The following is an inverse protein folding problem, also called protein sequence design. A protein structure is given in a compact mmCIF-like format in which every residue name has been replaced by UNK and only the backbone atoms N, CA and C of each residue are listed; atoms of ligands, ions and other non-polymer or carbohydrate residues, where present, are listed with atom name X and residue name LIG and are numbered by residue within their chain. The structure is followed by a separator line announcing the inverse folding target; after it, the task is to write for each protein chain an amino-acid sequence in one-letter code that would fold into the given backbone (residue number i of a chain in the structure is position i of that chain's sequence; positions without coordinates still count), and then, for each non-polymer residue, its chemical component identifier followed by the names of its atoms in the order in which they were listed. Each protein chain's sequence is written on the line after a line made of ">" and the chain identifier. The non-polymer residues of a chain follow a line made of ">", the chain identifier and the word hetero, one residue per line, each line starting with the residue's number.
data_IF_150477638086
#
_entry.id   IF_150477638086
#
_cell.length_a   1.000
_cell.length_b   1.000
_cell.length_c   1.000
_cell.angle_alpha   90.00
_cell.angle_beta   90.00
_cell.angle_gamma   90.00
#
_symmetry.space_group_name_H-M   'P 1'
#
loop_
_entity.id
_entity.type
_entity.pdbx_description
1 polymer ?
#
# COMPACT_ATOMS: atom_id res chain seq x y z
N UNK A 1 14.04 -16.69 -10.52
CA UNK A 1 13.20 -16.20 -9.85
C UNK A 1 11.40 -16.35 -10.01
N UNK A 2 10.80 -17.81 -9.50
CA UNK A 2 9.58 -17.62 -9.89
C UNK A 2 8.33 -17.58 -9.18
N UNK A 3 8.41 -15.91 -8.21
CA UNK A 3 7.40 -15.93 -7.29
C UNK A 3 7.19 -14.49 -7.40
N UNK A 4 6.83 -13.92 -8.81
CA UNK A 4 6.02 -12.72 -8.77
C UNK A 4 4.84 -13.18 -9.32
N UNK A 5 3.70 -13.28 -8.34
CA UNK A 5 2.72 -12.65 -9.22
C UNK A 5 1.97 -11.62 -9.11
N UNK A 6 1.42 -11.41 -10.46
CA UNK A 6 0.69 -9.85 -11.27
C UNK A 6 -0.58 -10.28 -11.39
N UNK A 7 -1.48 -10.02 -9.74
CA UNK A 7 -3.24 -9.47 -9.83
C UNK A 7 -3.68 -9.07 -10.32
N UNK A 8 -4.29 -8.88 -11.44
CA UNK A 8 -5.03 -8.29 -12.45
C UNK A 8 -6.27 -8.07 -11.60
N UNK A 9 -6.44 -6.63 -11.78
CA UNK A 9 -8.29 -5.71 -11.60
C UNK A 9 -8.28 -4.95 -12.63
N UNK A 10 -9.50 -4.90 -12.92
CA UNK A 10 -10.49 -4.22 -14.07
C UNK A 10 -11.18 -3.96 -13.16
N UNK A 11 -11.31 -2.36 -13.34
CA UNK A 11 -12.48 -1.43 -12.53
C UNK A 11 -12.73 -0.32 -13.82
N UNK A 12 -14.16 0.68 -14.01
CA UNK A 12 -14.75 1.25 -14.87
C UNK A 12 -15.34 2.84 -14.32
N UNK A 13 -14.90 3.63 -15.05
CA UNK A 13 -15.18 4.97 -14.65
C UNK A 13 -15.83 5.50 -15.55
N UNK A 14 -16.78 6.55 -15.37
CA UNK A 14 -17.57 7.77 -16.40
C UNK A 14 -16.29 8.78 -15.41
N UNK A 15 -15.65 9.02 -14.90
CA UNK A 15 -14.87 10.16 -14.61
C UNK A 15 -13.84 10.42 -15.39
N UNK A 16 -13.20 9.50 -16.08
CA UNK A 16 -12.04 9.09 -17.16
C UNK A 16 -12.34 8.92 -18.78
N UNK A 17 -11.83 9.54 -19.63
CA UNK A 17 -12.08 9.77 -21.34
C UNK A 17 -11.32 8.39 -22.01
N UNK A 18 -10.06 8.26 -21.06
CA UNK A 18 -9.17 6.66 -21.17
C UNK A 18 -9.15 5.64 -20.24
N UNK A 19 -8.55 4.68 -20.49
CA UNK A 19 -8.16 3.79 -19.63
C UNK A 19 -6.78 4.17 -18.60
N UNK A 20 -7.26 4.02 -17.25
CA UNK A 20 -5.63 4.47 -17.03
C UNK A 20 -5.44 3.13 -16.02
N UNK A 21 -4.09 2.92 -16.22
CA UNK A 21 -3.60 1.77 -15.72
C UNK A 21 -2.64 2.42 -14.30
N UNK A 22 -2.83 1.44 -12.89
CA UNK A 22 -2.36 1.83 -12.09
C UNK A 22 -1.24 0.20 -11.29
N UNK A 23 -0.18 0.65 -10.88
CA UNK A 23 0.50 -0.22 -10.70
C UNK A 23 0.24 -0.70 -8.78
N UNK A 24 0.08 -1.20 -8.02
CA UNK A 24 0.05 -1.27 -6.77
C UNK A 24 1.39 -2.03 -5.69
N UNK A 25 1.73 -1.54 -5.10
CA UNK A 25 2.81 -2.26 -4.23
C UNK A 25 2.71 -1.76 -2.91
N UNK A 26 3.03 -2.64 -1.57
CA UNK A 26 3.44 -2.27 -0.32
C UNK A 26 3.80 -3.46 0.01
N UNK A 27 4.34 -3.69 1.61
CA UNK A 27 4.35 -4.12 2.74
C UNK A 27 6.36 -4.62 1.81
N UNK A 28 6.91 -3.54 1.41
CA UNK A 28 8.66 -4.05 0.82
C UNK A 28 9.70 -4.47 1.99
N UNK A 29 9.14 -3.77 3.21
CA UNK A 29 10.42 -4.00 4.54
C UNK A 29 11.76 -4.18 4.35
N UNK A 30 12.00 -2.60 3.54
CA UNK A 30 13.24 -2.85 3.39
C UNK A 30 14.00 -2.69 4.10
N UNK A 31 15.40 -3.93 4.18
CA UNK A 31 16.22 -3.98 5.19
C UNK A 31 17.52 -4.17 4.85
N UNK A 32 18.17 -4.76 5.39
CA UNK A 32 19.90 -4.73 5.33
C UNK A 32 20.23 -6.45 4.46
N UNK A 33 18.74 -7.06 4.25
CA UNK A 33 18.73 -8.53 3.57
C UNK A 33 18.52 -8.38 2.58
N UNK A 34 18.01 -7.15 2.10
CA UNK A 34 17.11 -6.96 0.84
C UNK A 34 18.36 -6.95 -0.10
N UNK A 35 18.08 -7.65 -1.39
CA UNK A 35 18.77 -7.51 -2.33
C UNK A 35 18.64 -6.87 -3.48
N UNK A 36 19.75 -6.09 -3.99
CA UNK A 36 19.62 -5.32 -5.26
C UNK A 36 18.73 -6.16 -6.43
N UNK A 37 18.85 -7.39 -6.42
CA UNK A 37 18.64 -8.13 -7.19
C UNK A 37 16.68 -8.25 -7.44
N UNK A 38 16.60 -8.81 -6.10
CA UNK A 38 14.96 -8.78 -5.61
C UNK A 38 14.29 -7.51 -6.12
N UNK A 39 15.03 -6.12 -5.76
CA UNK A 39 14.09 -4.73 -6.06
C UNK A 39 14.25 -4.61 -7.88
N UNK A 40 15.43 -4.72 -8.11
CA UNK A 40 15.13 -5.51 -10.15
C UNK A 40 14.72 -6.24 -10.43
N UNK A 41 14.22 -6.89 -10.17
CA UNK A 41 12.85 -7.83 -10.62
C UNK A 41 11.93 -7.31 -10.58
N UNK A 42 11.02 -6.80 -9.45
CA UNK A 42 10.29 -6.17 -8.87
C UNK A 42 10.09 -4.90 -9.73
N UNK A 43 11.19 -3.92 -10.17
CA UNK A 43 11.03 -2.95 -11.17
C UNK A 43 10.56 -3.48 -12.47
N UNK A 44 11.54 -4.49 -13.15
CA UNK A 44 10.89 -4.91 -14.13
C UNK A 44 9.26 -5.70 -14.37
N UNK A 45 8.90 -6.05 -13.48
CA UNK A 45 7.50 -6.50 -13.59
C UNK A 45 6.48 -5.06 -13.71
N UNK A 46 6.95 -4.03 -12.53
CA UNK A 46 6.39 -2.93 -12.92
C UNK A 46 6.42 -2.23 -14.30
N UNK A 47 7.73 -2.05 -14.80
CA UNK A 47 8.00 -1.47 -16.32
C UNK A 47 6.96 -2.11 -17.39
N UNK A 48 7.55 -3.72 -17.11
CA UNK A 48 6.61 -4.25 -18.01
C UNK A 48 4.80 -4.42 -18.21
N UNK A 49 4.30 -3.60 -17.45
CA UNK A 49 2.36 -3.38 -17.20
C UNK A 49 2.51 -1.89 -17.47
N UNK A 50 3.78 -1.38 -17.77
CA UNK A 50 3.28 0.11 -18.46
C UNK A 50 1.95 0.94 -18.01
N UNK A 51 2.45 1.13 -16.42
CA UNK A 51 1.68 2.09 -15.66
C UNK A 51 1.51 3.41 -15.97
N UNK A 52 0.09 4.15 -15.71
CA UNK A 52 0.68 5.40 -15.79
C UNK A 52 0.86 6.27 -14.60
N UNK A 53 0.68 4.92 -13.27
CA UNK A 53 1.09 5.61 -11.85
C UNK A 53 1.20 4.33 -10.71
N UNK A 54 2.10 4.61 -9.91
CA UNK A 54 2.95 3.61 -9.66
C UNK A 54 2.36 3.80 -8.04
N UNK A 55 1.34 2.75 -7.09
CA UNK A 55 1.21 3.34 -5.54
C UNK A 55 2.06 2.45 -4.51
N UNK A 56 2.80 2.99 -3.52
CA UNK A 56 3.12 2.54 -2.29
C UNK A 56 2.66 2.37 -1.38
N UNK A 57 1.78 1.63 -0.86
CA UNK A 57 0.88 1.91 0.36
C UNK A 57 1.85 1.29 1.89
N UNK A 58 2.40 2.05 2.40
CA UNK A 58 3.46 2.06 3.38
C UNK A 58 3.98 0.77 3.57
N UNK A 59 4.75 0.51 4.78
CA UNK A 59 5.72 -0.07 5.22
C UNK A 59 6.99 -0.37 4.11
N UNK A 60 7.04 0.82 3.66
CA UNK A 60 8.82 0.72 2.35
C UNK A 60 9.87 0.40 3.79
N UNK A 61 9.51 0.59 4.85
CA UNK A 61 10.71 0.18 5.60
C UNK A 61 10.87 -0.70 6.53
N UNK A 62 11.29 -1.43 6.95
CA UNK A 62 11.29 -2.86 7.55
C UNK A 62 11.71 -1.95 9.31
N UNK A 63 12.99 -1.61 9.48
CA UNK A 63 13.10 -1.00 11.08
C UNK A 63 13.24 0.47 11.00
N UNK A 64 12.97 1.19 12.33
CA UNK A 64 13.30 2.22 12.00
C UNK A 64 15.14 2.83 11.28
N UNK A 65 16.16 1.36 12.10
CA UNK A 65 17.08 1.85 11.89
C UNK A 65 17.97 1.61 10.75
N UNK A 66 17.35 1.16 9.42
CA UNK A 66 17.88 1.42 8.40
C UNK A 66 18.12 2.58 7.68
N UNK A 67 17.37 3.94 7.98
CA UNK A 67 17.65 5.07 7.65
C UNK A 67 19.38 5.46 7.88
N UNK A 68 20.00 4.80 9.17
CA UNK A 68 21.36 5.11 9.54
C UNK A 68 22.02 4.23 8.78
N UNK A 69 22.26 3.65 7.94
CA UNK A 69 22.55 2.71 7.06
C UNK A 69 22.70 3.16 5.21
N UNK A 70 23.61 4.55 5.66
CA UNK A 70 23.64 4.99 3.86
C UNK A 70 23.89 4.35 2.77
N UNK A 71 24.74 3.08 2.89
CA UNK A 71 24.71 2.35 1.45
C UNK A 71 23.40 1.97 1.23
N UNK A 72 22.90 1.30 2.05
CA UNK A 72 21.36 0.72 1.98
C UNK A 72 20.33 1.34 1.56
N UNK A 73 20.25 2.84 2.13
CA UNK A 73 19.47 4.14 1.76
C UNK A 73 19.96 4.70 0.39
N UNK A 74 21.07 4.97 -0.04
CA UNK A 74 21.74 5.42 -1.43
C UNK A 74 20.81 4.45 -2.42
N UNK A 75 21.20 2.83 -1.97
CA UNK A 75 20.01 1.63 -3.17
C UNK A 75 18.96 2.00 -2.97
N UNK A 76 18.06 2.10 -2.44
CA UNK A 76 16.62 2.16 -2.05
C UNK A 76 16.39 3.34 -2.48
N UNK A 77 17.12 4.56 -2.42
CA UNK A 77 16.29 5.85 -3.19
C UNK A 77 17.05 5.97 -4.62
N UNK A 78 17.87 4.92 -5.14
CA UNK A 78 18.33 4.66 -6.63
C UNK A 78 17.28 4.17 -7.32
N UNK A 79 16.86 2.55 -6.84
CA UNK A 79 15.49 2.09 -6.70
C UNK A 79 14.48 3.29 -6.89
N UNK A 80 14.11 3.68 -5.88
CA UNK A 80 12.78 4.58 -6.35
C UNK A 80 13.17 5.86 -7.38
N UNK A 81 14.01 6.27 -7.38
CA UNK A 81 13.95 7.41 -9.07
C UNK A 81 14.06 6.10 -9.73
N UNK A 82 14.39 5.16 -10.04
CA UNK A 82 14.29 4.14 -11.31
C UNK A 82 13.05 4.19 -11.35
N UNK A 83 12.00 3.65 -10.11
CA UNK A 83 10.00 3.62 -10.38
C UNK A 83 10.00 5.02 -10.94
N UNK A 84 10.71 6.07 -10.63
CA UNK A 84 9.77 7.97 -10.80
C UNK A 84 10.60 8.32 -12.16
N UNK A 85 11.30 7.15 -12.83
CA UNK A 85 11.38 7.15 -14.34
C UNK A 85 10.44 6.86 -15.42
N UNK A 86 9.83 5.26 -14.56
CA UNK A 86 8.80 4.72 -15.08
C UNK A 86 7.72 5.46 -15.37
N UNK A 87 7.33 6.00 -13.97
CA UNK A 87 5.78 7.13 -13.31
C UNK A 87 5.87 7.67 -12.32
N UNK A 88 4.77 7.98 -12.71
CA UNK A 88 4.74 9.13 -11.07
C UNK A 88 4.30 8.03 -9.94
N UNK A 89 5.38 8.26 -8.72
CA UNK A 89 5.21 7.15 -7.94
C UNK A 89 4.57 8.16 -6.28
N UNK A 90 3.30 7.44 -6.03
CA UNK A 90 2.77 8.00 -4.70
C UNK A 90 2.95 6.69 -3.67
N UNK A 91 3.73 7.88 -2.46
CA UNK A 91 3.97 6.90 -1.44
C UNK A 91 3.16 7.49 0.03
N UNK A 92 1.93 6.78 0.99
CA UNK A 92 1.69 6.34 1.80
C UNK A 92 2.78 5.85 3.01
N UNK A 93 2.26 5.98 3.98
CA UNK A 93 3.08 5.70 5.49
C UNK A 93 2.40 4.60 5.79
N UNK A 94 2.91 3.16 6.40
CA UNK A 94 2.84 2.46 7.17
C UNK A 94 3.09 2.29 8.41
N UNK A 95 2.75 1.51 9.40
CA UNK A 95 3.36 1.64 10.56
C UNK A 95 4.63 1.14 10.76
N UNK A 96 5.45 0.57 10.54
CA UNK A 96 6.54 0.48 9.97
C UNK A 96 7.56 2.04 9.37
N UNK A 97 6.95 2.80 8.90
CA UNK A 97 7.44 4.18 8.33
C UNK A 97 7.53 5.26 9.06
N UNK A 98 6.19 5.17 10.37
CA UNK A 98 6.11 6.48 11.40
C UNK A 98 6.71 6.12 12.92
N UNK A 99 8.15 5.22 13.06
CA UNK A 99 8.43 4.49 14.41
C UNK A 99 9.39 5.98 15.18
N UNK A 100 10.28 6.09 14.29
CA UNK A 100 11.21 7.20 14.48
C UNK A 100 11.21 8.59 13.87
N UNK A 101 11.41 10.00 14.83
CA UNK A 101 11.77 11.10 13.83
C UNK A 101 12.74 10.89 12.86
N UNK A 102 13.66 10.34 12.82
CA UNK A 102 14.61 9.94 11.34
C UNK A 102 13.81 9.62 10.30
N UNK A 103 12.85 8.79 10.32
CA UNK A 103 12.15 8.19 9.36
C UNK A 103 11.12 9.17 8.77
N UNK A 104 10.84 10.19 9.30
CA UNK A 104 10.16 11.03 8.50
C UNK A 104 10.97 11.90 7.86
N UNK A 105 11.62 12.38 8.39
CA UNK A 105 13.14 13.02 7.83
C UNK A 105 13.60 12.70 6.49
N UNK A 106 13.66 11.21 6.64
CA UNK A 106 13.94 10.47 5.59
C UNK A 106 12.54 10.31 4.45
N UNK A 107 11.22 10.30 4.62
CA UNK A 107 10.39 10.23 3.69
C UNK A 107 10.30 12.06 3.21
N UNK A 108 10.26 12.54 3.89
CA UNK A 108 10.64 14.38 3.42
C UNK A 108 11.32 14.44 2.59
N UNK A 109 12.33 13.90 2.37
CA UNK A 109 13.40 14.33 1.35
C UNK A 109 13.53 13.37 0.29
N UNK A 110 12.58 12.19 0.36
CA UNK A 110 12.12 11.72 -0.65
C UNK A 110 11.49 12.36 -2.24
N UNK A 111 10.45 13.49 -1.38
CA UNK A 111 9.92 14.39 -2.08
C UNK A 111 10.63 15.57 -3.50
N UNK A 112 12.31 15.23 -2.87
CA UNK A 112 13.09 15.91 -3.72
C UNK A 112 13.79 14.96 -5.00
N UNK A 113 13.08 14.42 -5.44
CA UNK A 113 13.32 13.10 -6.32
C UNK A 113 11.80 13.28 -7.13
N UNK A 114 12.20 13.66 -8.43
CA UNK A 114 11.58 13.71 -9.90
C UNK A 114 10.73 12.46 -9.57
N UNK A 115 9.25 12.65 -9.40
CA UNK A 115 8.29 11.98 -9.67
C UNK A 115 8.43 11.50 -8.34
N UNK A 116 8.41 11.73 -7.33
CA UNK A 116 8.50 10.77 -6.38
C UNK A 116 7.00 11.66 -5.34
N UNK A 117 6.18 11.27 -5.04
CA UNK A 117 5.71 12.03 -3.78
C UNK A 117 4.82 10.95 -2.78
N UNK A 118 5.62 11.55 -1.60
CA UNK A 118 4.89 11.14 0.09
C UNK A 118 3.78 12.03 0.29
N UNK A 119 2.89 11.32 0.53
CA UNK A 119 1.66 11.50 0.81
C UNK A 119 0.86 11.64 2.29
N UNK A 120 1.69 12.44 3.39
CA UNK A 120 1.78 12.26 4.78
C UNK A 120 0.45 13.03 5.02
N UNK A 121 -0.62 12.41 5.00
CA UNK A 121 -1.86 13.02 5.15
C UNK A 121 -2.19 14.62 4.62
N UNK A 122 -1.76 14.00 3.05
CA UNK A 122 -1.62 15.03 1.90
C UNK A 122 -2.05 14.58 0.78
N UNK A 123 -2.52 15.92 -0.60
CA UNK A 123 -3.14 15.00 -1.42
C UNK A 123 -2.10 15.48 -2.95
N UNK A 124 -2.41 14.63 -4.25
CA UNK A 124 -1.73 15.25 -5.54
C UNK A 124 -3.16 15.20 -6.09
N UNK A 125 -2.98 16.22 -7.04
CA UNK A 125 -3.83 16.15 -8.16
C UNK A 125 -3.51 16.60 -9.41
N UNK A 126 -3.78 15.95 -10.43
CA UNK A 126 -3.70 16.47 -11.72
C UNK A 126 -4.66 16.16 -12.52
N UNK A 127 -4.56 16.69 -14.24
CA UNK A 127 -5.84 16.62 -15.00
C UNK A 127 -6.77 15.15 -14.96
N UNK A 128 -6.59 14.43 -14.29
CA UNK A 128 -7.28 13.04 -14.71
C UNK A 128 -7.69 12.27 -13.24
N UNK A 129 -6.76 12.73 -12.19
CA UNK A 129 -6.93 12.06 -11.14
C UNK A 129 -6.56 12.91 -9.74
N UNK A 130 -7.46 12.41 -8.16
CA UNK A 130 -7.04 13.52 -7.16
C UNK A 130 -6.52 12.00 -6.85
N UNK A 131 -5.38 12.16 -5.61
CA UNK A 131 -4.95 11.45 -4.63
C UNK A 131 -4.66 11.51 -3.33
N UNK A 132 -5.01 11.01 -2.17
CA UNK A 132 -4.81 11.37 -1.13
C UNK A 132 -4.21 10.20 -0.39
N UNK A 133 -3.08 10.33 0.57
CA UNK A 133 -2.30 9.65 1.06
C UNK A 133 -2.78 10.24 2.89
N UNK A 134 -3.32 8.41 3.34
CA UNK A 134 -3.37 8.85 4.97
C UNK A 134 -2.35 8.36 5.96
N UNK A 135 -2.16 8.69 6.84
CA UNK A 135 -0.95 8.24 8.40
C UNK A 135 -1.47 8.27 8.85
N UNK A 136 -1.95 7.06 9.31
CA UNK A 136 -2.52 6.80 10.68
C UNK A 136 -1.47 6.78 12.10
N UNK A 137 -1.98 7.05 12.98
CA UNK A 137 -1.23 7.03 14.35
C UNK A 137 -0.33 5.74 14.58
N UNK A 138 0.37 6.11 15.38
CA UNK A 138 0.65 4.82 16.28
C UNK A 138 -0.14 4.26 17.06
N UNK A 139 -0.85 4.37 17.29
CA UNK A 139 -1.95 4.02 18.42
C UNK A 139 -2.73 2.99 17.86
N UNK A 140 -3.17 3.69 16.74
CA UNK A 140 -4.34 3.41 15.76
C UNK A 140 -3.50 1.38 15.45
N UNK A 141 -2.43 1.04 15.10
CA UNK A 141 -1.61 -0.24 14.95
C UNK A 141 -1.44 -1.20 16.59
N UNK A 142 -1.04 -0.11 17.75
CA UNK A 142 -0.92 -0.90 18.78
C UNK A 142 -1.70 -0.22 19.97
N UNK A 143 -3.41 -0.46 19.78
CA UNK A 143 -4.07 -0.31 20.48
C UNK A 143 -3.93 -1.25 22.04
N UNK A 144 -4.27 -1.33 22.60
CA UNK A 144 -4.15 -2.04 24.24
C UNK A 144 -5.04 -3.65 24.17
N UNK A 145 -5.94 -3.51 22.98
CA UNK A 145 -6.65 -4.55 23.24
C UNK A 145 -6.31 -5.17 22.24
N UNK A 146 -5.07 -5.02 21.45
CA UNK A 146 -4.40 -5.71 20.46
C UNK A 146 -5.55 -5.68 18.89
N UNK A 147 -6.68 -4.47 19.08
CA UNK A 147 -7.21 -3.98 17.71
C UNK A 147 -7.19 -3.03 17.14
N UNK A 148 -7.36 -2.69 16.20
CA UNK A 148 -6.92 -1.45 15.24
C UNK A 148 -8.06 -0.65 15.96
N UNK A 149 -7.72 0.79 16.34
CA UNK A 149 -8.36 1.49 17.19
C UNK A 149 -9.22 2.68 15.74
N UNK A 150 -11.04 1.66 15.86
CA UNK A 150 -11.89 2.64 14.88
C UNK A 150 -11.78 4.65 15.78
N UNK A 151 -11.60 4.72 17.11
CA UNK A 151 -11.57 6.34 16.57
C UNK A 151 -10.20 6.91 16.36
N UNK A 152 -9.10 6.41 16.31
CA UNK A 152 -8.05 6.84 15.84
C UNK A 152 -7.88 7.15 14.63
N UNK A 153 -8.96 6.08 13.94
CA UNK A 153 -9.18 6.39 12.80
C UNK A 153 -9.72 7.46 11.72
N UNK A 154 -11.16 7.24 12.61
CA UNK A 154 -12.21 8.74 12.55
C UNK A 154 -11.71 9.62 12.81
N UNK A 155 -10.84 10.00 14.32
CA UNK A 155 -10.35 11.19 14.49
C UNK A 155 -9.05 11.65 13.04
N UNK A 156 -8.25 10.71 13.02
CA UNK A 156 -7.05 11.25 11.63
C UNK A 156 -8.09 11.45 10.43
N UNK A 157 -9.42 10.94 9.84
CA UNK A 157 -10.09 11.63 8.83
C UNK A 157 -10.72 12.89 9.09
N UNK A 158 -10.68 13.11 10.39
CA UNK A 158 -11.68 14.39 10.90
C UNK A 158 -10.44 15.53 11.35
N UNK A 159 -9.14 15.28 11.16
CA UNK A 159 -8.39 16.27 11.26
C UNK A 159 -7.57 16.45 9.97
N UNK A 160 -8.20 15.68 8.85
CA UNK A 160 -7.77 15.84 7.67
C UNK A 160 -8.97 15.77 6.81
N UNK A 161 -10.02 16.79 7.27
CA UNK A 161 -11.27 17.25 6.80
C UNK A 161 -11.04 17.62 5.32
N UNK A 162 -10.37 18.19 4.78
CA UNK A 162 -9.43 18.49 3.44
C UNK A 162 -9.57 17.60 2.05
N UNK A 163 -8.89 16.30 3.24
CA UNK A 163 -8.77 15.20 2.07
C UNK A 163 -10.01 14.18 2.28
N UNK A 164 -11.21 14.73 2.57
CA UNK A 164 -12.47 13.88 3.04
C UNK A 164 -13.88 14.81 2.24
N UNK A 165 -13.64 15.92 2.05
CA UNK A 165 -15.13 16.29 1.58
C UNK A 165 -14.86 17.42 0.76
N UNK A 166 -15.70 17.97 0.04
CA UNK A 166 -15.26 18.58 -1.37
C UNK A 166 -14.49 18.05 -2.42
N UNK A 167 -14.06 17.31 -2.21
CA UNK A 167 -13.16 16.55 -3.40
C UNK A 167 -13.92 17.13 -4.92
N UNK A 168 -12.64 16.81 -5.91
CA UNK A 168 -13.15 17.41 -7.53
C UNK A 168 -13.93 16.17 -7.45
N UNK A 169 -15.31 16.91 -7.63
CA UNK A 169 -16.02 15.56 -8.56
C UNK A 169 -15.68 15.40 -9.76
N UNK A 170 -15.11 15.42 -10.81
CA UNK A 170 -15.32 15.17 -12.03
C UNK A 170 -13.51 14.42 -12.45
N UNK A 171 -13.04 14.16 -11.40
CA UNK A 171 -11.87 13.55 -10.92
C UNK A 171 -11.96 12.16 -10.34
N UNK A 172 -11.02 11.01 -11.01
CA UNK A 172 -11.18 9.71 -10.19
C UNK A 172 -10.41 9.77 -8.83
N UNK A 173 -10.82 9.37 -7.88
CA UNK A 173 -10.02 9.34 -6.35
C UNK A 173 -9.74 8.21 -6.07
N UNK A 174 -8.62 8.14 -5.75
CA UNK A 174 -7.81 7.42 -4.92
C UNK A 174 -7.45 7.86 -3.39
N UNK A 175 -7.44 6.68 -2.59
CA UNK A 175 -7.22 7.13 -1.20
C UNK A 175 -6.22 5.95 -0.99
N UNK A 176 -5.09 6.47 -0.60
CA UNK A 176 -4.19 5.39 -0.24
C UNK A 176 -4.03 4.54 1.97
N UNK A 177 -4.13 4.05 2.32
CA UNK A 177 -4.65 3.66 3.56
C UNK A 177 -3.52 2.75 3.81
N UNK A 178 -3.05 1.99 4.40
CA UNK A 178 -2.11 1.48 4.90
C UNK A 178 -2.82 0.26 5.61
N UNK A 179 -3.45 0.48 6.53
CA UNK A 179 -4.72 -0.44 7.11
C UNK A 179 -5.73 -1.04 6.76
N UNK A 180 -6.33 -1.95 6.11
CA UNK A 180 -7.79 -1.87 5.18
C UNK A 180 -8.46 -2.35 6.21
N UNK A 181 -8.40 -3.01 7.39
CA UNK A 181 -9.22 -3.50 8.67
C UNK A 181 -10.55 -2.96 8.37
N UNK A 182 -10.97 -1.61 9.26
CA UNK A 182 -11.85 -0.92 9.50
C UNK A 182 -12.12 -0.33 8.39
N UNK A 183 -11.94 -0.12 7.02
CA UNK A 183 -12.30 0.54 5.69
C UNK A 183 -13.48 0.08 5.07
N UNK A 184 -14.10 -1.30 5.51
CA UNK A 184 -15.63 -1.43 5.62
C UNK A 184 -16.44 -1.22 6.20
N UNK A 185 -15.90 -0.61 7.49
CA UNK A 185 -17.15 -0.10 8.33
C UNK A 185 -17.71 1.20 8.34
N UNK A 186 -19.27 0.54 8.58
CA UNK A 186 -20.37 1.87 8.48
C UNK A 186 -20.33 3.28 8.60
N UNK A 187 -19.29 3.83 9.75
CA UNK A 187 -18.99 5.08 9.70
C UNK A 187 -17.65 5.51 8.75
N UNK A 188 -16.98 4.79 8.85
CA UNK A 188 -15.73 4.77 8.25
C UNK A 188 -15.79 4.98 6.36
N UNK A 189 -17.15 3.65 6.06
CA UNK A 189 -17.83 3.94 4.45
C UNK A 189 -17.99 5.35 4.61
N UNK A 190 -19.23 5.75 5.05
CA UNK A 190 -19.75 7.18 4.91
C UNK A 190 -18.91 8.23 5.07
N UNK A 191 -17.70 8.62 6.03
CA UNK A 191 -16.70 9.39 5.72
C UNK A 191 -15.83 9.08 4.84
N UNK A 192 -15.72 7.79 4.05
CA UNK A 192 -14.57 8.36 2.61
C UNK A 192 -15.42 8.02 1.36
N UNK A 193 -16.80 7.98 1.71
CA UNK A 193 -17.70 7.84 0.18
C UNK A 193 -17.26 9.12 -1.21
N UNK A 194 -16.59 9.87 -0.94
CA UNK A 194 -16.22 10.39 -2.03
C UNK A 194 -15.29 9.75 -2.69
N UNK A 195 -14.48 8.85 -2.33
CA UNK A 195 -13.55 8.21 -3.18
C UNK A 195 -14.11 6.82 -4.09
N UNK A 196 -13.55 6.60 -5.05
CA UNK A 196 -14.15 5.72 -5.98
C UNK A 196 -12.67 4.45 -5.54
N UNK A 197 -11.78 4.37 -5.28
CA UNK A 197 -10.96 3.48 -4.86
C UNK A 197 -10.27 3.48 -4.03
N UNK A 198 -10.29 2.47 -2.90
CA UNK A 198 -8.69 2.78 -1.74
C UNK A 198 -7.85 1.31 -1.86
N UNK A 199 -6.62 1.90 -2.01
CA UNK A 199 -5.34 0.82 -2.03
C UNK A 199 -5.05 0.86 -0.60
N UNK A 200 -4.66 -0.57 -0.08
CA UNK A 200 -4.02 -0.73 1.23
C UNK A 200 -3.02 -1.79 1.27
N UNK A 201 -2.21 -2.10 2.16
CA UNK A 201 -1.39 -3.21 2.29
C UNK A 201 -1.85 -3.46 3.67
N UNK A 202 -0.25 -3.77 4.91
CA UNK A 202 -0.64 -4.52 5.97
C UNK A 202 -0.71 -6.39 6.44
N UNK A 203 -1.72 -6.57 5.72
CA UNK A 203 -2.07 -7.78 5.59
C UNK A 203 -1.27 -8.55 5.02
N UNK A 204 -0.22 -8.58 4.61
CA UNK A 204 0.76 -9.40 4.06
C UNK A 204 0.22 -10.89 3.04
N UNK A 205 -1.29 -10.75 3.05
CA UNK A 205 -2.03 -11.67 2.41
C UNK A 205 -2.74 -12.58 3.66
N UNK A 206 -2.99 -12.45 4.40
CA UNK A 206 -3.54 -12.91 5.74
C UNK A 206 -2.71 -13.98 5.99
N UNK A 207 -0.92 -14.49 5.82
CA UNK A 207 0.00 -15.40 5.65
C UNK A 207 -0.32 -16.59 5.17
N UNK A 208 -1.65 -16.77 3.91
CA UNK A 208 -1.40 -17.55 3.26
C UNK A 208 -0.24 -18.34 2.28
N UNK A 209 0.04 -19.26 2.27
CA UNK A 209 0.49 -20.45 1.78
C UNK A 209 -0.12 -20.30 0.05
N UNK A 210 1.09 -20.32 -1.11
CA UNK A 210 0.26 -20.52 -1.93
C UNK A 210 -0.16 -21.22 -2.33
N UNK A 211 -0.07 -22.82 -1.51
CA UNK A 211 -0.82 -24.22 -1.62
C UNK A 211 -1.97 -24.01 -1.16
N UNK A 212 -2.59 -23.39 0.16
CA UNK A 212 -3.77 -22.77 0.46
C UNK A 212 -4.63 -21.74 -0.12
N UNK A 213 -3.87 -20.73 -1.24
CA UNK A 213 -4.62 -20.15 -1.84
C UNK A 213 -5.82 -20.39 -2.58
N UNK A 214 -6.17 -21.14 -2.74
CA UNK A 214 -7.36 -21.57 -3.67
C UNK A 214 -8.51 -22.20 -2.44
N UNK A 215 -8.38 -22.70 -1.35
CA UNK A 215 -9.03 -23.55 -0.41
C UNK A 215 -9.52 -22.53 0.39
N UNK A 216 -8.61 -21.37 0.96
CA UNK A 216 -9.26 -20.50 1.78
C UNK A 216 -10.08 -19.16 1.06
N UNK A 217 -11.00 -19.10 1.32
CA UNK A 217 -12.30 -17.86 1.27
C UNK A 217 -11.50 -17.04 0.71
N UNK A 218 -11.97 -15.78 -0.22
CA UNK A 218 -11.60 -14.44 -0.72
C UNK A 218 -11.64 -13.77 0.35
N UNK A 219 -11.03 -12.60 0.81
CA UNK A 219 -10.91 -12.15 2.03
C UNK A 219 -10.68 -12.42 3.45
N UNK A 220 -10.62 -13.63 3.57
CA UNK A 220 -9.65 -14.38 4.62
C UNK A 220 -8.58 -14.95 4.84
N UNK A 221 -7.44 -14.54 5.80
CA UNK A 221 -6.32 -14.92 5.84
C UNK A 221 -6.41 -15.99 6.85
N UNK A 222 -5.58 -16.58 6.85
CA UNK A 222 -4.91 -17.51 7.95
C UNK A 222 -4.58 -16.99 8.91
N UNK A 223 -3.48 -15.92 9.69
CA UNK A 223 -3.24 -15.09 10.21
C UNK A 223 -3.03 -13.53 10.26
N UNK A 224 -3.40 -12.82 10.60
CA UNK A 224 -3.08 -10.91 10.54
C UNK A 224 -1.92 -10.80 11.14
N UNK A 225 -1.45 -9.52 10.87
CA UNK A 225 -0.34 -9.00 11.80
C UNK A 225 -0.81 -9.07 12.96
N UNK A 226 -1.95 -8.63 13.89
CA UNK A 226 -2.16 -8.46 15.12
C UNK A 226 -2.53 -9.44 15.65
N UNK A 227 -2.42 -10.82 14.84
CA UNK A 227 -2.42 -12.19 15.35
C UNK A 227 -3.58 -13.18 15.43
N UNK A 228 -4.59 -12.46 14.68
CA UNK A 228 -6.36 -13.19 14.87
C UNK A 228 -5.89 -14.05 13.67
N UNK A 229 -6.47 -15.18 13.90
CA UNK A 229 -6.88 -16.14 13.17
C UNK A 229 -8.36 -15.77 12.30
N UNK A 230 -7.99 -16.10 10.83
CA UNK A 230 -9.00 -16.09 10.00
C UNK A 230 -9.58 -15.25 9.96
N UNK A 231 -9.07 -13.90 10.05
CA UNK A 231 -9.47 -12.42 10.08
C UNK A 231 -9.93 -12.01 8.62
N UNK A 232 -10.47 -11.50 8.63
CA UNK A 232 -11.71 -10.43 7.27
C UNK A 232 -10.61 -9.47 6.69
N UNK A 233 -11.03 -9.62 5.62
CA UNK A 233 -10.03 -7.70 5.22
C UNK A 233 -8.95 -7.98 5.07
N UNK A 234 -7.87 -8.98 4.42
CA UNK A 234 -6.86 -9.57 4.70
C UNK A 234 -6.00 -9.49 3.01
N UNK A 235 -7.03 -9.82 2.18
CA UNK A 235 -6.52 -9.35 0.77
C UNK A 235 -7.38 -9.62 -0.10
N UNK A 236 -7.24 -8.85 -1.57
CA UNK A 236 -8.21 -9.05 -2.59
C UNK A 236 -8.80 -7.75 -2.66
N UNK A 237 -10.10 -7.99 -3.57
CA UNK A 237 -10.57 -6.68 -3.56
C UNK A 237 -12.26 -6.64 -2.78
N UNK A 238 -12.55 -5.93 -2.13
CA UNK A 238 -13.50 -5.36 -1.04
C UNK A 238 -14.54 -4.16 -1.79
N UNK A 239 -16.25 -4.82 -1.93
CA UNK A 239 -17.02 -3.25 -2.69
C UNK A 239 -17.66 -2.81 -1.66
N UNK A 240 -17.70 -1.63 -1.23
CA UNK A 240 -18.17 -1.04 -0.31
C UNK A 240 -19.85 -0.14 -1.05
N UNK A 241 -20.53 0.61 -0.57
CA UNK A 241 -21.64 1.19 -0.40
C UNK A 241 -20.96 2.26 -1.91
N UNK A 242 -19.74 2.95 -1.81
CA UNK A 242 -19.09 3.98 -2.17
C UNK A 242 -17.78 3.98 -2.78
N UNK A 243 -16.92 2.99 -2.59
CA UNK A 243 -15.93 2.86 -3.41
C UNK A 243 -15.34 0.97 -3.07
N UNK A 244 -14.14 0.96 -3.94
CA UNK A 244 -13.76 -0.60 -3.95
C UNK A 244 -12.65 -0.30 -2.70
N UNK A 245 -11.88 -1.43 -2.51
CA UNK A 245 -10.68 -1.48 -1.97
C UNK A 245 -10.32 -2.56 -2.47
N UNK A 246 -8.70 -2.32 -2.79
CA UNK A 246 -7.95 -2.95 -3.30
C UNK A 246 -6.47 -3.40 -2.38
N UNK A 247 -6.35 -4.30 -1.95
CA UNK A 247 -5.21 -4.73 -0.68
C UNK A 247 -4.27 -5.98 -1.27
N UNK A 248 -3.08 -5.24 -1.42
CA UNK A 248 -1.86 -5.79 -1.78
C UNK A 248 -1.51 -7.10 -1.09
N UNK A 249 -1.61 -8.31 -1.52
CA UNK A 249 -0.17 -8.94 -0.67
C UNK A 249 0.99 -8.65 -0.04
N UNK A 250 1.17 -7.58 -0.64
CA UNK A 250 2.89 -7.21 0.20
C UNK A 250 4.19 -7.63 -0.76
N UNK A 251 5.24 -6.64 -0.82
CA UNK A 251 6.49 -7.69 -1.09
C UNK A 251 7.02 -8.34 -0.26
N UNK A 252 7.15 -7.89 0.98
CA UNK A 252 8.04 -9.20 1.85
C UNK A 252 6.43 -9.60 2.72
N UNK A 253 6.57 -10.89 3.05
CA UNK A 253 5.36 -11.70 3.84
C UNK A 253 5.71 -11.50 5.25
N UNK A 254 7.09 -12.28 5.79
CA UNK A 254 7.65 -11.77 6.93
C UNK A 254 8.83 -11.05 7.12
N UNK A 255 8.43 -10.66 8.46
CA UNK A 255 10.00 -9.91 8.70
C UNK A 255 11.21 -10.81 8.95
N UNK A 256 11.96 -10.29 8.30
CA UNK A 256 13.45 -11.27 8.24
C UNK A 256 13.75 -10.73 9.55
N UNK A 257 13.85 -10.02 10.55
CA UNK A 257 14.62 -9.77 11.61
C UNK A 257 14.41 -10.60 13.09
N UNK A 258 13.20 -11.36 12.59
CA UNK A 258 13.30 -12.68 13.81
C UNK A 258 13.89 -14.08 13.77
N UNK A 259 14.62 -13.73 12.78
CA UNK A 259 15.56 -15.54 12.29
C UNK A 259 15.79 -15.86 11.25
N UNK A 260 16.82 -16.25 10.89
CA UNK A 260 17.21 -17.14 9.46
C UNK A 260 16.20 -18.41 8.94
N UNK A 261 15.40 -18.35 10.10
CA UNK A 261 14.23 -19.66 9.31
C UNK A 261 13.00 -18.78 8.92
N UNK A 262 12.68 -17.67 9.50
CA UNK A 262 11.74 -17.31 8.99
C UNK A 262 11.85 -16.72 7.42
N UNK A 263 13.23 -16.21 7.04
CA UNK A 263 13.81 -15.58 6.15
C UNK A 263 13.29 -16.81 4.37
N UNK A 264 13.35 -18.34 4.93
CA UNK A 264 13.38 -18.94 4.30
C UNK A 264 12.08 -19.70 3.67
N UNK A 265 11.44 -19.30 4.81
CA UNK A 265 9.91 -19.62 4.86
C UNK A 265 9.17 -18.50 3.69
N UNK A 266 9.58 -17.44 3.61
CA UNK A 266 8.93 -16.08 2.43
C UNK A 266 9.09 -16.57 1.17
N UNK A 267 10.05 -17.78 0.66
CA UNK A 267 9.87 -18.47 -0.36
C UNK A 267 8.84 -19.51 0.03
N UNK A 268 7.73 -19.49 0.86
CA UNK A 268 6.37 -20.11 -0.02
C UNK A 268 5.39 -19.39 -0.11
N UNK A 269 5.78 -17.71 -0.16
CA UNK A 269 4.76 -16.75 -0.40
C UNK A 269 5.10 -16.09 -2.03
N UNK A 270 4.28 -15.60 -2.33
CA UNK A 270 4.51 -14.95 -4.14
C UNK A 270 4.92 -13.74 -3.66
N UNK A 271 5.67 -12.72 -4.14
CA UNK A 271 5.68 -11.66 -4.35
C UNK A 271 4.40 -11.27 -5.25
N UNK A 272 3.47 -10.05 -4.27
CA UNK A 272 2.45 -9.84 -5.06
C UNK A 272 2.47 -8.46 -5.54
N UNK A 273 2.16 -7.96 -6.84
CA UNK A 273 1.50 -6.79 -7.45
C UNK A 273 0.68 -6.72 -7.86
N UNK A 274 -0.38 -5.62 -7.57
CA UNK A 274 -1.48 -5.85 -8.18
C UNK A 274 -1.60 -4.60 -9.65
N UNK A 275 -2.35 -5.07 -10.70
CA UNK A 275 -2.31 -4.62 -11.96
C UNK A 275 -3.90 -3.49 -11.84
N UNK A 276 -3.80 -2.82 -11.59
CA UNK A 276 -5.36 -1.74 -11.57
C UNK A 276 -5.57 -1.56 -13.05
N UNK A 277 -6.24 -1.45 -13.44
CA UNK A 277 -7.07 -0.80 -15.20
C UNK A 277 -8.29 -0.66 -14.74
N UNK A 278 -8.59 0.98 -15.14
CA UNK A 278 -9.45 1.74 -14.81
C UNK A 278 -10.04 1.72 -16.13
N UNK A 279 -10.71 0.90 -16.62
CA UNK A 279 -11.58 1.17 -17.91
C UNK A 279 -12.64 2.93 -18.24
N UNK A 280 -12.11 3.44 -18.71
CA UNK A 280 -12.67 5.28 -19.22
C UNK A 280 -13.95 4.86 -20.06
N UNK A 281 -15.26 5.32 -19.66
CA UNK A 281 -16.29 5.14 -20.28
C UNK A 281 -16.40 6.66 -21.00
N UNK A 282 -16.97 6.03 -22.25
CA UNK A 282 -16.63 7.09 -23.43
C UNK A 282 -18.75 7.59 -23.55
#
# INVERSE_FOLDING_TARGET
>A
MKNIEIVKNILSSKKLKKDITFIHIGDIHYNETTSTKKLEYIKYAIEDAHPDYIFITGDLLDRPKITKNKEKIKLLVSWLNSLGNIAKVFISLGNHDIILEEDYKFFNKLNDINNIYVLNNQSYEDKNIFISGFTLPTNYYYNIEKHEDENALLETLQNNFNLVTNLPKKKYKVALIHSPILLSEKKVVEKLKEYDLILSGHMHNGLIPRILDKIIKNNYGLISPDKRFFAKNTRGKIKTKYYIIIITGGITKLSTSSTKILSKLNGLYPISINKITVKGET
#
